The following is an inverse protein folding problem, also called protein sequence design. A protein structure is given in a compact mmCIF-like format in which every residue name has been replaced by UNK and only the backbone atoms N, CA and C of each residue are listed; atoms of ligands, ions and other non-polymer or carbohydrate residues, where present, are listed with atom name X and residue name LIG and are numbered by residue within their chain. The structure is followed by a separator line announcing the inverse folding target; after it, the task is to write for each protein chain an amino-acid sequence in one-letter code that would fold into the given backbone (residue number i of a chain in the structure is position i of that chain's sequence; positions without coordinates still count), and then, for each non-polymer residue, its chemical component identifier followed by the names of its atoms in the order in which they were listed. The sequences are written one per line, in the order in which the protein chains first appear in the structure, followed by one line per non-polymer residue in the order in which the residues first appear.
data_IF_466069452211
#
_entry.id   IF_466069452211
#
_cell.length_a   1.000
_cell.length_b   1.000
_cell.length_c   1.000
_cell.angle_alpha   90.00
_cell.angle_beta   90.00
_cell.angle_gamma   90.00
#
_symmetry.space_group_name_H-M   'P 1'
#
loop_
_entity.id
_entity.type
_entity.pdbx_description
1 polymer ?
#
# COMPACT_ATOMS: atom_id res chain seq x y z
N UNK A 1 -0.56 -15.10 22.40
CA UNK A 1 -0.41 -15.14 21.65
C UNK A 1 0.51 -14.58 21.08
N UNK A 2 1.38 -14.25 21.51
CA UNK A 2 1.92 -13.64 20.94
C UNK A 2 1.57 -13.81 19.35
N UNK A 3 1.44 -14.99 19.32
CA UNK A 3 1.69 -15.22 18.11
C UNK A 3 1.33 -14.22 17.20
N UNK A 4 0.01 -14.01 17.50
CA UNK A 4 -0.51 -12.70 16.36
C UNK A 4 0.82 -11.92 15.88
N UNK A 5 1.88 -11.96 16.68
CA UNK A 5 2.47 -11.17 16.24
C UNK A 5 2.84 -10.85 15.28
N UNK A 6 3.21 -12.03 14.47
CA UNK A 6 3.96 -12.57 13.58
C UNK A 6 2.65 -11.94 12.08
N UNK A 7 2.11 -11.59 12.95
CA UNK A 7 0.57 -11.48 11.97
C UNK A 7 1.11 -10.40 11.85
N UNK A 8 1.59 -9.84 12.18
CA UNK A 8 1.85 -8.66 11.73
C UNK A 8 2.65 -7.77 11.52
N UNK A 9 3.42 -9.02 10.27
CA UNK A 9 4.21 -9.02 9.95
C UNK A 9 4.04 -7.50 8.47
N UNK A 10 5.09 -6.74 7.95
CA UNK A 10 5.23 -5.55 7.69
C UNK A 10 4.42 -5.65 6.73
N UNK A 11 3.35 -5.16 6.04
CA UNK A 11 2.57 -5.13 5.39
C UNK A 11 3.86 -4.18 3.59
N UNK A 12 4.58 -3.92 4.00
CA UNK A 12 5.30 -3.71 2.52
C UNK A 12 5.75 -5.16 2.28
N UNK A 13 6.09 -6.07 3.20
CA UNK A 13 6.23 -6.94 2.71
C UNK A 13 5.56 -8.13 2.01
N UNK A 14 4.33 -7.97 1.75
CA UNK A 14 3.70 -8.45 0.63
C UNK A 14 2.98 -7.30 -0.35
N UNK A 15 3.80 -6.09 -0.19
CA UNK A 15 3.16 -5.12 -1.43
C UNK A 15 5.05 -5.21 -2.22
N UNK A 16 5.84 -5.71 -1.42
CA UNK A 16 7.10 -5.34 -2.88
C UNK A 16 7.95 -6.74 -2.24
N UNK A 17 8.24 -7.23 -3.96
CA UNK A 17 8.87 -8.57 -3.86
C UNK A 17 9.79 -8.70 -3.91
N UNK A 18 10.84 -9.85 -3.93
CA UNK A 18 12.33 -9.48 -4.06
C UNK A 18 12.37 -10.51 -5.21
N UNK A 19 13.65 -9.61 -5.85
CA UNK A 19 13.60 -10.05 -6.93
C UNK A 19 14.15 -11.65 -7.52
N UNK A 20 14.19 -12.84 -6.14
CA UNK A 20 14.02 -14.06 -6.72
C UNK A 20 12.29 -14.24 -6.92
N UNK A 21 11.72 -13.86 -6.13
CA UNK A 21 10.30 -14.13 -5.82
C UNK A 21 9.58 -13.36 -7.57
N UNK A 22 9.92 -12.01 -7.68
CA UNK A 22 9.44 -11.85 -9.26
C UNK A 22 9.96 -12.12 -10.58
N UNK A 23 11.15 -12.82 -10.18
CA UNK A 23 11.91 -14.06 -11.45
C UNK A 23 10.70 -14.90 -11.72
N UNK A 24 9.93 -15.65 -10.65
CA UNK A 24 9.18 -16.65 -11.26
C UNK A 24 7.47 -16.31 -11.03
N UNK A 25 7.55 -15.08 -11.19
CA UNK A 25 5.92 -14.63 -12.10
C UNK A 25 5.68 -14.15 -13.24
N UNK A 26 4.95 -15.05 -14.00
CA UNK A 26 4.79 -15.33 -15.68
C UNK A 26 4.23 -13.58 -15.95
N UNK A 27 4.12 -13.39 -16.93
CA UNK A 27 3.93 -12.16 -17.61
C UNK A 27 2.82 -11.60 -16.63
N UNK A 28 1.42 -12.61 -17.32
CA UNK A 28 0.27 -12.32 -16.50
C UNK A 28 0.26 -12.24 -15.52
N UNK A 29 1.19 -12.69 -14.15
CA UNK A 29 1.36 -12.29 -13.19
C UNK A 29 1.51 -11.43 -12.56
N UNK A 30 2.77 -10.66 -13.79
CA UNK A 30 2.51 -9.57 -13.58
C UNK A 30 2.14 -8.40 -13.34
N UNK A 31 1.55 -8.75 -14.64
CA UNK A 31 0.15 -7.53 -15.02
C UNK A 31 -0.56 -7.49 -14.09
N UNK A 32 -1.61 -8.76 -13.36
CA UNK A 32 -2.27 -8.90 -12.46
C UNK A 32 -1.77 -7.96 -11.65
N UNK A 33 -0.65 -8.48 -11.35
CA UNK A 33 -0.17 -7.38 -10.22
C UNK A 33 0.08 -5.98 -9.61
N UNK A 34 0.40 -6.13 -11.12
CA UNK A 34 0.42 -4.52 -11.63
C UNK A 34 -1.06 -3.49 -11.37
N UNK A 35 -2.19 -4.41 -11.77
CA UNK A 35 -3.63 -3.46 -11.82
C UNK A 35 -3.88 -3.66 -10.49
N UNK A 36 -3.70 -4.45 -9.52
CA UNK A 36 -4.00 -4.66 -7.88
C UNK A 36 -3.32 -3.41 -7.73
N UNK A 37 -2.11 -3.12 -7.61
CA UNK A 37 -1.12 -2.10 -7.15
C UNK A 37 -1.69 -0.76 -7.67
N UNK A 38 -2.27 -0.64 -8.61
CA UNK A 38 -2.88 0.51 -9.44
C UNK A 38 -3.63 0.76 -8.57
N UNK A 39 -4.84 -0.10 -8.39
CA UNK A 39 -6.13 -0.12 -7.96
C UNK A 39 -5.64 0.17 -6.37
N UNK A 40 -5.12 -0.18 -5.68
CA UNK A 40 -4.73 0.15 -3.77
C UNK A 40 -3.99 1.21 -4.17
N UNK A 41 -3.56 1.72 -4.88
CA UNK A 41 -2.26 2.90 -4.97
C UNK A 41 -3.92 4.32 -5.11
N UNK A 42 -4.80 4.23 -6.34
CA UNK A 42 -5.97 5.09 -6.46
C UNK A 42 -6.81 4.93 -5.16
N UNK A 43 -6.71 3.50 -4.50
CA UNK A 43 -7.69 3.94 -2.71
C UNK A 43 -6.87 4.03 -1.86
N UNK A 44 -5.50 4.22 -2.05
CA UNK A 44 -4.51 5.37 -0.79
C UNK A 44 -4.36 6.63 -0.64
N UNK A 45 -4.61 6.79 -2.43
CA UNK A 45 -5.06 8.23 -2.54
C UNK A 45 -6.16 9.01 -2.24
N UNK A 46 -7.03 8.14 -2.43
CA UNK A 46 -8.41 8.79 -2.10
C UNK A 46 -8.31 9.07 -0.67
N UNK A 47 -7.98 8.27 0.24
CA UNK A 47 -7.45 8.21 1.74
C UNK A 47 -6.77 9.27 2.05
N UNK A 48 -5.86 9.58 1.14
CA UNK A 48 -4.63 9.78 1.80
C UNK A 48 -5.65 12.13 1.60
N UNK A 49 -6.03 11.86 0.41
CA UNK A 49 -6.83 13.38 0.08
C UNK A 49 -7.67 13.57 1.18
N UNK A 50 -8.49 12.73 1.48
CA UNK A 50 -9.62 12.86 2.67
C UNK A 50 -8.89 13.63 4.04
N UNK A 51 -8.18 12.63 4.16
CA UNK A 51 -7.01 12.94 5.68
C UNK A 51 -6.62 13.76 5.31
N UNK A 52 -6.02 14.40 4.61
CA UNK A 52 -5.10 15.37 4.05
C UNK A 52 -6.15 16.87 4.03
N UNK A 53 -7.17 16.51 3.38
CA UNK A 53 -7.90 18.29 3.20
C UNK A 53 -8.13 18.48 5.01
N UNK A 54 -8.77 17.61 5.96
CA UNK A 54 -8.96 18.01 7.08
C UNK A 54 -7.51 18.73 7.71
N UNK A 55 -6.47 17.77 7.57
CA UNK A 55 -5.13 18.31 8.38
C UNK A 55 -4.78 19.85 7.48
N UNK A 56 -5.14 19.86 6.23
CA UNK A 56 -4.63 21.17 5.93
C UNK A 56 -5.79 22.37 6.40
N UNK A 57 -7.02 21.80 6.81
CA UNK A 57 -8.05 22.77 7.10
C UNK A 57 -7.32 23.48 9.19
N UNK A 58 -6.87 22.48 9.33
CA UNK A 58 -6.45 22.61 10.64
C UNK A 58 -4.77 23.26 10.55
N UNK A 59 -4.24 23.09 9.77
CA UNK A 59 -3.29 23.76 9.78
C UNK A 59 -3.22 24.54 9.59
N UNK A 60 -4.30 25.40 8.62
CA UNK A 60 -4.29 26.49 7.89
C UNK A 60 -4.88 27.14 9.48
N UNK A 61 -5.80 26.80 10.05
CA UNK A 61 -6.23 27.82 11.00
C UNK A 61 -5.62 27.95 12.46
N UNK A 62 -4.32 27.59 12.20
CA UNK A 62 -2.87 27.60 13.29
C UNK A 62 -1.96 28.59 12.29
N UNK A 63 -2.40 29.18 11.12
CA UNK A 63 -1.08 29.87 10.52
C UNK A 63 -1.69 31.32 10.36
#
# INVERSE_FOLDING_TARGET
MSGFDEEVKKPRESVVLSEDELSLLSVIEIDQRIALLQSETERLKAERLRKGDSRAAAEALFR
#
